data_IF_122791105029
#
_entry.id   IF_122791105029
#
_cell.length_a   1.000
_cell.length_b   1.000
_cell.length_c   1.000
_cell.angle_alpha   90.00
_cell.angle_beta   90.00
_cell.angle_gamma   90.00
#
_symmetry.space_group_name_H-M   'P 1'
#
loop_
_entity.id
_entity.type
_entity.pdbx_description
1 polymer ?
#
# COMPACT_ATOMS: atom_id res chain seq x y z
N UNK A 1 20.29 10.08 -15.39
CA UNK A 1 20.52 8.21 -15.45
C UNK A 1 20.13 8.17 -13.86
N UNK A 2 19.18 7.22 -13.20
CA UNK A 2 18.54 6.86 -12.64
C UNK A 2 19.39 6.61 -11.31
N UNK A 3 19.74 6.98 -10.46
CA UNK A 3 20.56 6.20 -9.21
C UNK A 3 20.07 5.16 -8.75
N UNK A 4 20.45 4.18 -9.20
CA UNK A 4 20.35 1.98 -9.20
C UNK A 4 20.10 2.11 -7.22
N UNK A 5 20.99 2.82 -6.47
CA UNK A 5 20.86 2.73 -5.22
C UNK A 5 19.55 3.25 -4.61
N UNK A 6 18.99 4.37 -5.04
CA UNK A 6 18.38 5.09 -4.86
C UNK A 6 17.12 4.10 -5.05
N UNK A 7 16.96 3.75 -6.34
CA UNK A 7 15.44 2.86 -6.87
C UNK A 7 15.10 1.45 -5.47
N UNK A 8 16.10 0.83 -4.85
CA UNK A 8 15.29 -0.13 -4.31
C UNK A 8 15.79 0.49 -2.52
N UNK A 9 16.12 1.74 -2.29
CA UNK A 9 15.62 2.23 -0.88
C UNK A 9 14.81 3.61 -0.66
N UNK A 10 14.18 4.06 -1.62
CA UNK A 10 13.31 4.90 -1.39
C UNK A 10 12.03 3.76 -1.09
N UNK A 11 11.36 4.60 -0.42
CA UNK A 11 9.81 4.35 0.15
C UNK A 11 9.09 5.04 -1.34
N UNK A 12 7.70 4.55 -1.05
CA UNK A 12 6.95 4.87 -1.90
C UNK A 12 6.04 5.91 -1.90
N UNK A 13 6.62 6.90 -0.91
CA UNK A 13 6.02 8.17 -0.92
C UNK A 13 6.61 8.67 -1.40
N UNK A 14 8.02 8.68 -1.18
CA UNK A 14 8.98 9.53 -2.15
C UNK A 14 9.67 9.13 -3.64
N UNK A 15 9.46 8.01 -3.88
CA UNK A 15 9.31 7.39 -5.37
C UNK A 15 8.18 7.76 -6.11
N UNK A 16 6.72 7.78 -5.54
CA UNK A 16 5.94 8.35 -6.63
C UNK A 16 4.45 8.86 -5.43
N UNK A 17 4.55 9.96 -4.68
CA UNK A 17 3.79 9.98 -3.99
C UNK A 17 2.25 10.36 -4.32
N UNK A 18 1.95 9.97 -5.70
CA UNK A 18 0.41 10.26 -6.05
C UNK A 18 0.44 9.38 -5.86
N UNK A 19 0.97 7.72 -6.01
CA UNK A 19 -0.07 6.35 -5.76
C UNK A 19 0.16 6.32 -4.31
N UNK A 20 1.25 6.74 -3.82
CA UNK A 20 0.74 6.71 -1.94
C UNK A 20 -0.02 7.39 -1.59
N UNK A 21 -0.90 8.38 -2.53
CA UNK A 21 -2.00 9.82 -1.79
C UNK A 21 -3.02 8.67 -2.30
N UNK A 22 -2.74 7.91 -3.63
CA UNK A 22 -4.19 6.90 -3.44
C UNK A 22 -4.48 5.74 -2.76
N UNK A 23 -3.30 5.08 -2.34
CA UNK A 23 -3.44 4.01 -1.25
C UNK A 23 -3.57 4.64 0.01
N UNK A 24 -3.51 5.71 0.51
CA UNK A 24 -4.08 6.04 1.67
C UNK A 24 -5.21 6.58 1.96
N UNK A 25 -5.45 7.29 0.65
CA UNK A 25 -7.22 7.22 0.20
C UNK A 25 -7.89 6.17 0.65
N UNK A 26 -7.75 4.80 -0.16
CA UNK A 26 -8.49 3.45 -0.11
C UNK A 26 -8.35 2.94 1.13
N UNK A 27 -7.31 3.17 1.85
CA UNK A 27 -7.26 2.89 3.38
C UNK A 27 -8.22 3.58 4.34
N UNK A 28 -8.35 4.57 3.42
CA UNK A 28 -9.68 5.58 4.75
C UNK A 28 -10.54 5.14 4.25
N UNK A 29 -11.12 5.00 2.97
CA UNK A 29 -12.17 4.23 2.47
C UNK A 29 -13.03 3.09 3.57
N UNK A 30 -11.81 2.16 3.40
CA UNK A 30 -12.02 0.68 4.12
C UNK A 30 -11.96 1.10 5.22
N UNK A 31 -11.55 1.84 5.80
CA UNK A 31 -11.88 1.98 7.53
C UNK A 31 -12.58 2.85 8.24
N UNK A 32 -13.32 3.77 7.17
CA UNK A 32 -15.14 4.42 7.53
C UNK A 32 -15.84 3.87 7.08
N UNK A 33 -16.02 2.73 6.16
CA UNK A 33 -17.42 2.20 5.48
C UNK A 33 -17.34 1.14 6.21
N UNK A 34 -18.39 0.49 6.64
CA UNK A 34 -18.72 -0.98 6.94
C UNK A 34 -18.82 -1.84 5.56
N UNK A 35 -18.26 -2.47 5.38
CA UNK A 35 -17.40 -3.50 4.31
C UNK A 35 -18.81 -4.73 4.65
N UNK A 36 -19.74 -4.97 3.37
CA UNK A 36 -21.03 -5.83 3.63
C UNK A 36 -21.04 -6.60 2.38
N UNK A 37 -19.94 -6.73 1.27
CA UNK A 37 -19.65 -7.72 0.30
C UNK A 37 -19.20 -9.05 0.59
N UNK A 38 -19.87 -9.79 0.91
CA UNK A 38 -19.45 -11.36 1.10
C UNK A 38 -18.36 -11.89 0.87
N UNK A 39 -17.84 -11.53 -0.20
CA UNK A 39 -16.51 -12.37 -0.66
C UNK A 39 -15.08 -11.21 -0.55
N UNK A 40 -14.98 -10.06 0.27
CA UNK A 40 -14.41 -9.49 1.15
C UNK A 40 -13.45 -9.76 2.39
N UNK A 41 -12.73 -8.94 2.65
CA UNK A 41 -12.20 -9.35 3.60
C UNK A 41 -10.74 -8.42 3.86
N UNK A 42 -10.08 -8.34 5.79
CA UNK A 42 -9.34 -7.74 6.22
C UNK A 42 -8.30 -8.58 6.51
N UNK A 43 -6.99 -8.48 5.54
CA UNK A 43 -5.85 -9.09 6.01
C UNK A 43 -5.07 -8.83 7.08
N UNK A 44 -4.31 -10.06 7.74
CA UNK A 44 -3.57 -9.53 8.69
C UNK A 44 -2.54 -8.96 8.25
N UNK A 45 -1.52 -7.66 9.45
CA UNK A 45 -0.13 -7.25 8.57
C UNK A 45 0.62 -8.28 8.74
N UNK A 46 0.73 -9.52 9.23
CA UNK A 46 1.55 -10.63 8.38
C UNK A 46 1.81 -10.99 7.25
N UNK A 47 0.49 -10.68 6.55
CA UNK A 47 -0.18 -11.30 5.49
C UNK A 47 0.71 -10.32 4.48
N UNK A 48 -0.33 -8.55 4.40
CA UNK A 48 0.83 -7.72 4.16
C UNK A 48 2.11 -7.72 4.09
N UNK A 49 2.92 -8.24 4.74
CA UNK A 49 4.08 -7.72 5.27
C UNK A 49 4.94 -9.34 3.95
N UNK A 50 4.05 -10.26 3.81
CA UNK A 50 4.77 -11.60 3.23
C UNK A 50 4.45 -11.12 1.60
N UNK A 51 2.96 -10.14 1.46
CA UNK A 51 2.91 -10.02 -0.45
C UNK A 51 4.04 -9.03 -0.70
N UNK A 52 4.54 -8.14 0.20
CA UNK A 52 5.71 -6.79 -0.18
C UNK A 52 6.54 -7.78 -0.05
N UNK A 53 6.90 -8.79 0.62
CA UNK A 53 8.33 -9.55 0.51
C UNK A 53 8.82 -10.29 -0.58
N UNK A 54 9.61 -9.51 -1.52
CA UNK A 54 10.88 -10.43 -2.22
C UNK A 54 11.48 -9.35 -3.08
#
# INVERSE_FOLDING_TARGET
MVNAANFFIEILSQADPEIYAAIQGELKREQNQIELIASENIVSKAILDAQGSV
#
